data_IF_362385985392
#
_entry.id   IF_362385985392
#
_cell.length_a   1.000
_cell.length_b   1.000
_cell.length_c   1.000
_cell.angle_alpha   90.00
_cell.angle_beta   90.00
_cell.angle_gamma   90.00
#
_symmetry.space_group_name_H-M   'P 1'
#
loop_
_entity.id
_entity.type
_entity.pdbx_description
1 polymer ?
#
# COMPACT_ATOMS: atom_id res chain seq x y z
N UNK A 1 -5.45 13.98 1.82
CA UNK A 1 -6.88 13.07 1.73
C UNK A 1 -7.40 13.45 3.25
N UNK A 2 -6.78 13.19 4.22
CA UNK A 2 -6.74 13.89 6.08
C UNK A 2 -7.70 15.66 5.73
N UNK A 3 -6.88 16.05 5.22
CA UNK A 3 -7.38 17.58 4.71
C UNK A 3 -8.98 17.82 4.55
N UNK A 4 -9.05 16.93 3.42
CA UNK A 4 -10.48 16.46 2.87
C UNK A 4 -11.43 15.95 4.12
N UNK A 5 -11.17 15.17 4.74
CA UNK A 5 -11.87 14.60 5.92
C UNK A 5 -12.38 15.96 7.16
N UNK A 6 -11.18 16.84 7.16
CA UNK A 6 -11.58 18.05 8.55
C UNK A 6 -11.82 18.81 7.77
N UNK A 7 -11.84 19.46 6.00
CA UNK A 7 -12.90 20.37 5.25
C UNK A 7 -14.37 20.30 5.52
N UNK A 8 -14.73 18.88 5.13
CA UNK A 8 -15.99 18.23 5.26
C UNK A 8 -16.70 17.87 6.99
N UNK A 9 -15.51 18.01 8.44
CA UNK A 9 -16.34 17.93 9.31
C UNK A 9 -16.58 19.59 9.82
N UNK A 10 -17.79 20.17 10.03
CA UNK A 10 -17.97 20.98 10.71
C UNK A 10 -17.82 21.31 12.19
N UNK A 11 -17.55 20.33 13.16
CA UNK A 11 -17.32 20.52 14.44
C UNK A 11 -15.73 20.64 14.69
N UNK A 12 -14.59 20.24 13.87
CA UNK A 12 -13.31 20.22 13.43
C UNK A 12 -13.15 21.57 13.09
N UNK A 13 -12.12 22.55 14.34
CA UNK A 13 -11.73 23.86 14.15
C UNK A 13 -10.71 23.65 14.10
N UNK A 14 -9.67 24.79 13.36
CA UNK A 14 -8.59 25.04 12.76
C UNK A 14 -8.27 25.99 11.53
N UNK A 15 -7.52 26.50 12.37
CA UNK A 15 -6.54 28.21 11.68
C UNK A 15 -6.53 27.93 10.42
N UNK A 16 -6.07 27.07 10.15
CA UNK A 16 -5.78 26.92 8.68
C UNK A 16 -6.82 26.31 7.75
N UNK A 17 -7.90 25.29 8.27
CA UNK A 17 -9.22 25.13 7.72
C UNK A 17 -10.39 26.57 7.14
N UNK A 18 -9.94 27.42 8.65
CA UNK A 18 -10.99 29.01 8.36
C UNK A 18 -10.48 29.63 6.99
N UNK A 19 -8.80 29.33 6.83
CA UNK A 19 -8.24 30.15 5.95
C UNK A 19 -8.36 29.56 4.65
N UNK A 20 -8.80 28.70 4.15
CA UNK A 20 -9.12 28.11 2.50
C UNK A 20 -10.23 27.72 2.74
N UNK A 21 -11.59 27.68 3.51
CA UNK A 21 -12.55 27.77 3.39
C UNK A 21 -13.22 29.06 2.80
N UNK A 22 -12.45 30.18 2.87
CA UNK A 22 -12.59 31.71 2.36
C UNK A 22 -11.69 32.12 1.62
N UNK A 23 -10.88 30.83 0.81
CA UNK A 23 -9.96 31.20 -0.02
C UNK A 23 -11.00 30.78 -1.94
N UNK A 24 -12.20 30.82 -1.84
CA UNK A 24 -13.22 31.03 -2.99
C UNK A 24 -14.58 31.18 -2.24
N UNK A 25 -15.16 31.81 -3.62
CA UNK A 25 -16.43 32.58 -3.24
C UNK A 25 -17.73 31.25 -3.33
N UNK A 26 -17.11 30.44 -3.35
CA UNK A 26 -18.12 29.06 -3.16
C UNK A 26 -17.13 28.11 -1.64
N UNK A 27 -17.89 26.97 -1.13
CA UNK A 27 -17.49 26.69 -0.08
C UNK A 27 -16.40 25.42 -0.70
N UNK A 28 -15.23 24.99 -0.28
CA UNK A 28 -14.79 24.09 -1.04
C UNK A 28 -15.05 22.65 -0.78
N UNK A 29 -16.10 22.32 -0.13
CA UNK A 29 -16.91 21.44 0.46
C UNK A 29 -17.24 21.22 -0.89
N UNK A 30 -18.06 21.66 -1.44
CA UNK A 30 -18.70 21.58 -2.79
C UNK A 30 -18.13 21.23 -3.93
N UNK A 31 -17.03 21.74 -4.06
CA UNK A 31 -16.35 21.50 -5.29
C UNK A 31 -15.87 19.70 -4.63
N UNK A 32 -15.92 18.90 -4.25
CA UNK A 32 -15.14 17.71 -4.21
C UNK A 32 -16.12 16.94 -4.92
N UNK A 33 -17.30 17.01 -4.71
CA UNK A 33 -18.19 15.86 -5.93
C UNK A 33 -18.62 16.62 -6.79
N UNK A 34 -18.56 17.84 -7.77
CA UNK A 34 -18.97 18.41 -8.43
C UNK A 34 -17.92 18.38 -9.78
N UNK A 35 -18.05 18.19 -10.92
CA UNK A 35 -16.54 18.21 -12.26
C UNK A 35 -16.61 19.71 -12.77
N UNK A 36 -17.93 20.48 -12.80
CA UNK A 36 -18.19 21.45 -13.11
C UNK A 36 -17.57 22.73 -12.16
N UNK A 37 -17.95 22.67 -10.94
CA UNK A 37 -17.27 23.44 -10.01
C UNK A 37 -15.98 23.56 -9.78
N UNK A 38 -15.28 22.12 -9.87
CA UNK A 38 -13.72 21.69 -9.85
C UNK A 38 -12.90 22.72 -11.08
N UNK A 39 -13.88 23.73 -11.95
CA UNK A 39 -12.68 24.43 -12.80
C UNK A 39 -12.27 25.82 -11.78
N UNK A 40 -13.51 26.09 -10.85
CA UNK A 40 -12.92 27.34 -9.70
C UNK A 40 -11.58 26.52 -9.39
N UNK A 41 -10.59 25.16 -9.03
CA UNK A 41 -9.57 25.17 -8.47
C UNK A 41 -8.30 25.25 -9.36
N UNK A 42 -8.53 26.31 -10.87
CA UNK A 42 -7.55 26.98 -11.64
C UNK A 42 -7.04 28.12 -10.87
N UNK A 43 -8.14 28.80 -10.37
CA UNK A 43 -7.93 29.92 -9.44
C UNK A 43 -7.45 29.66 -8.20
N UNK A 44 -7.28 28.64 -7.59
CA UNK A 44 -6.80 28.99 -6.57
C UNK A 44 -5.05 29.40 -6.27
N UNK A 45 -4.71 30.19 -6.23
CA UNK A 45 -3.18 30.51 -5.54
C UNK A 45 -2.72 29.55 -4.70
N UNK A 46 -3.40 28.90 -3.32
CA UNK A 46 -2.37 28.53 -2.76
C UNK A 46 -2.29 26.81 -3.15
N UNK A 47 -1.28 26.42 -3.42
CA UNK A 47 -0.55 25.42 -3.52
C UNK A 47 -1.01 24.08 -2.68
N UNK A 48 -1.03 24.27 -1.77
CA UNK A 48 -1.45 22.60 -1.10
C UNK A 48 -3.35 22.31 -1.67
N UNK A 49 -4.14 23.50 -1.18
CA UNK A 49 -5.41 23.19 -1.63
C UNK A 49 -5.78 22.54 -2.72
N UNK A 50 -5.08 23.69 -3.63
CA UNK A 50 -4.60 23.02 -5.40
C UNK A 50 -4.40 21.57 -5.52
N UNK A 51 -3.07 21.06 -4.99
CA UNK A 51 -2.40 19.81 -5.09
C UNK A 51 -3.67 18.72 -4.46
N UNK A 52 -4.15 18.91 -3.46
CA UNK A 52 -4.89 18.22 -2.54
C UNK A 52 -6.59 17.76 -3.22
N UNK A 53 -6.98 19.01 -3.92
CA UNK A 53 -7.90 18.77 -4.95
C UNK A 53 -7.63 18.37 -5.93
N UNK A 54 -6.61 18.43 -6.29
CA UNK A 54 -6.03 17.83 -7.83
C UNK A 54 -5.69 16.17 -7.62
N UNK A 55 -5.08 15.73 -6.19
CA UNK A 55 -4.73 14.71 -6.14
C UNK A 55 -6.41 13.80 -5.78
N UNK A 56 -6.99 14.59 -5.30
CA UNK A 56 -8.41 14.09 -5.25
C UNK A 56 -9.44 13.32 -6.02
N UNK A 57 -9.59 14.34 -7.12
CA UNK A 57 -9.54 14.50 -8.64
C UNK A 57 -9.30 13.17 -9.30
N UNK A 58 -7.81 13.09 -9.28
CA UNK A 58 -7.28 11.65 -9.64
C UNK A 58 -7.52 10.24 -9.55
N UNK A 59 -7.78 10.19 -7.41
CA UNK A 59 -8.70 9.15 -6.54
C UNK A 59 -10.08 8.91 -7.65
N UNK A 60 -10.59 9.66 -7.78
CA UNK A 60 -12.15 9.62 -8.21
C UNK A 60 -12.39 8.60 -9.67
N UNK A 61 -10.99 9.54 -10.35
CA UNK A 61 -10.42 9.01 -11.54
C UNK A 61 -10.51 6.78 -11.33
N UNK A 62 -9.30 6.88 -10.52
CA UNK A 62 -8.65 5.93 -10.74
C UNK A 62 -9.37 4.91 -10.64
N UNK A 63 -10.28 5.24 -9.04
CA UNK A 63 -11.22 4.14 -8.18
C UNK A 63 -12.79 4.34 -9.20
N UNK A 64 -13.21 5.31 -10.20
CA UNK A 64 -14.20 4.80 -10.59
C UNK A 64 -15.45 5.11 -9.65
N UNK A 65 -15.24 6.11 -8.65
CA UNK A 65 -15.79 6.89 -7.50
C UNK A 65 -17.32 7.85 -8.28
N UNK A 66 -17.39 8.09 -9.29
CA UNK A 66 -17.94 9.23 -9.61
C UNK A 66 -19.61 9.02 -9.24
N UNK A 67 -20.07 7.56 -9.01
CA UNK A 67 -21.38 7.90 -8.96
C UNK A 67 -21.25 7.74 -7.28
N UNK A 68 -20.29 7.08 -6.41
CA UNK A 68 -20.43 7.46 -4.55
C UNK A 68 -20.23 8.55 -3.97
N UNK A 69 -19.56 9.39 -4.65
CA UNK A 69 -19.35 10.59 -4.47
C UNK A 69 -20.38 11.84 -4.65
N UNK A 70 -21.68 11.28 -5.23
CA UNK A 70 -22.96 12.28 -5.55
C UNK A 70 -23.43 12.29 -4.38
N UNK A 71 -23.31 11.49 -3.13
CA UNK A 71 -24.33 12.09 -1.93
C UNK A 71 -23.10 13.17 -0.75
N UNK A 72 -22.24 13.35 -1.72
CA UNK A 72 -21.54 14.70 -0.91
C UNK A 72 -21.64 15.87 -1.62
N UNK A 73 -22.44 15.93 -3.12
CA UNK A 73 -23.10 17.23 -3.51
C UNK A 73 -23.34 17.85 -2.57
N UNK A 74 -22.96 19.36 -3.04
CA UNK A 74 -23.89 20.24 -1.72
C UNK A 74 -25.39 20.59 -3.20
N UNK A 75 -26.43 20.72 -2.15
CA UNK A 75 -27.69 20.98 -3.13
C UNK A 75 -27.31 22.30 -3.16
N UNK A 76 -27.26 23.34 -2.89
CA UNK A 76 -27.35 25.14 -3.01
C UNK A 76 -26.45 25.25 -3.97
N UNK A 77 -24.81 24.42 -4.26
CA UNK A 77 -24.06 25.17 -5.13
C UNK A 77 -24.40 23.80 -6.70
N UNK A 78 -24.74 22.63 -6.49
CA UNK A 78 -24.54 21.72 -7.87
C UNK A 78 -25.25 22.34 -8.62
N UNK A 79 -23.95 21.95 -9.66
CA UNK A 79 -24.32 22.59 -11.28
C UNK A 79 -25.37 21.62 -11.91
N UNK A 80 -25.78 20.03 -11.47
CA UNK A 80 -26.63 19.83 -12.22
C UNK A 80 -28.36 20.13 -11.30
N UNK A 81 -28.11 21.06 -10.31
CA UNK A 81 -29.32 20.89 -9.65
C UNK A 81 -30.16 22.25 -9.72
N UNK A 82 -30.61 23.02 -11.23
CA UNK A 82 -31.43 24.23 -11.43
C UNK A 82 -31.74 24.92 -10.79
N UNK A 83 -32.65 24.36 -10.05
CA UNK A 83 -33.20 25.25 -8.93
C UNK A 83 -32.63 25.87 -7.96
N UNK A 84 -31.70 25.67 -7.63
CA UNK A 84 -30.45 26.43 -7.00
C UNK A 84 -29.83 27.80 -7.42
N UNK A 85 -29.72 27.78 -8.79
CA UNK A 85 -30.00 28.93 -9.94
C UNK A 85 -30.77 29.88 -9.46
N UNK A 86 -32.01 29.38 -9.40
CA UNK A 86 -33.72 30.52 -9.79
C UNK A 86 -33.33 31.08 -8.14
N UNK A 87 -33.55 30.34 -7.10
CA UNK A 87 -33.48 30.24 -5.70
C UNK A 87 -32.49 30.74 -4.80
N UNK A 88 -31.87 31.50 -4.13
CA UNK A 88 -31.15 31.81 -3.60
C UNK A 88 -31.40 31.25 -1.88
N UNK A 89 -32.49 31.11 -1.66
CA UNK A 89 -32.69 30.49 -0.47
C UNK A 89 -31.92 28.92 -0.15
N UNK A 90 -31.71 27.82 -1.31
CA UNK A 90 -31.00 27.21 -1.07
C UNK A 90 -29.67 27.47 -0.97
N UNK A 91 -29.52 28.60 -0.79
CA UNK A 91 -27.73 29.09 -0.06
C UNK A 91 -28.14 29.46 1.05
N UNK A 92 -29.23 29.89 1.69
CA UNK A 92 -29.42 30.30 3.31
C UNK A 92 -29.67 28.88 3.65
N UNK A 93 -29.88 28.23 3.10
CA UNK A 93 -29.88 26.45 3.92
C UNK A 93 -28.64 25.82 4.41
N UNK A 94 -27.70 26.32 3.42
CA UNK A 94 -26.30 25.97 4.11
C UNK A 94 -25.60 26.77 6.07
N UNK A 95 -26.54 28.32 5.83
CA UNK A 95 -26.13 28.62 7.09
C UNK A 95 -27.21 27.69 8.15
N UNK A 96 -28.01 27.36 7.67
CA UNK A 96 -29.13 26.39 8.59
C UNK A 96 -28.48 25.22 8.84
N UNK A 97 -27.19 24.63 8.44
CA UNK A 97 -27.20 23.21 8.20
C UNK A 97 -27.07 22.29 6.98
N UNK A 98 -27.68 22.53 6.30
CA UNK A 98 -28.55 21.28 5.31
C UNK A 98 -27.23 21.75 4.21
N UNK A 99 -25.97 21.39 4.04
CA UNK A 99 -24.81 20.92 2.80
C UNK A 99 -24.93 19.69 2.39
N UNK A 100 -24.31 18.93 2.69
CA UNK A 100 -24.15 17.74 1.27
C UNK A 100 -25.09 16.66 1.57
N UNK A 101 -25.83 15.97 0.08
CA UNK A 101 -26.95 15.31 0.29
C UNK A 101 -26.70 14.27 1.73
N UNK A 102 -25.33 13.63 1.63
CA UNK A 102 -25.67 12.78 2.69
C UNK A 102 -26.01 13.27 4.34
N UNK A 103 -26.02 14.11 4.61
CA UNK A 103 -25.85 14.86 6.10
C UNK A 103 -27.73 14.94 6.11
N UNK A 104 -28.44 14.65 5.12
CA UNK A 104 -29.76 14.62 4.94
C UNK A 104 -30.80 13.50 4.55
N UNK A 105 -29.81 12.61 4.46
CA UNK A 105 -30.39 10.96 3.39
C UNK A 105 -29.91 10.29 4.60
N UNK A 106 -30.72 9.37 4.72
CA UNK A 106 -29.93 7.96 4.95
C UNK A 106 -30.91 6.66 3.78
N UNK A 107 -29.70 5.54 3.65
CA UNK A 107 -30.52 4.74 2.81
C UNK A 107 -31.18 5.08 1.28
N UNK A 108 -30.02 5.86 1.14
CA UNK A 108 -30.32 6.76 -0.39
C UNK A 108 -31.72 7.18 -0.60
N UNK A 109 -32.70 7.58 0.90
CA UNK A 109 -33.88 8.29 0.61
C UNK A 109 -33.50 9.69 1.71
N UNK A 110 -33.93 10.96 1.19
CA UNK A 110 -34.42 12.06 1.90
C UNK A 110 -35.12 12.06 3.11
N UNK A 111 -34.72 12.32 3.98
CA UNK A 111 -35.84 12.52 5.82
C UNK A 111 -36.75 13.46 5.04
N UNK A 112 -37.65 13.09 5.86
CA UNK A 112 -39.58 13.55 5.71
C UNK A 112 -39.37 15.40 5.81
N UNK A 113 -40.04 15.67 5.35
CA UNK A 113 -40.09 17.28 5.49
C UNK A 113 -40.03 17.74 6.80
N UNK A 114 -40.79 17.06 7.41
CA UNK A 114 -41.37 17.04 8.95
C UNK A 114 -39.50 16.96 9.99
N UNK A 115 -39.17 16.11 9.86
CA UNK A 115 -37.69 15.72 10.35
C UNK A 115 -36.19 16.62 9.85
N UNK A 116 -36.40 16.89 8.66
CA UNK A 116 -35.41 18.49 8.17
C UNK A 116 -35.91 19.42 8.55
N UNK A 117 -37.19 19.86 9.01
CA UNK A 117 -37.89 21.16 9.57
C UNK A 117 -37.40 21.28 11.53
N UNK A 118 -37.73 20.31 11.69
CA UNK A 118 -37.30 20.14 13.51
C UNK A 118 -36.19 20.00 13.26
N UNK A 119 -35.01 19.43 12.24
CA UNK A 119 -33.86 19.14 12.80
C UNK A 119 -32.83 20.48 12.25
N UNK A 120 -33.30 21.72 11.60
CA UNK A 120 -32.64 22.84 10.81
C UNK A 120 -33.61 23.72 10.66
N UNK A 121 -34.37 23.78 11.38
CA UNK A 121 -35.57 25.14 11.58
C UNK A 121 -36.00 25.65 10.34
N UNK A 122 -36.53 24.48 9.18
CA UNK A 122 -36.78 24.79 7.94
C UNK A 122 -38.14 25.68 8.18
N UNK A 123 -38.78 26.64 7.71
CA UNK A 123 -40.23 27.04 7.52
C UNK A 123 -41.59 26.07 6.91
N UNK A 124 -42.53 26.33 6.48
CA UNK A 124 -43.73 25.80 5.92
C UNK A 124 -43.43 26.33 4.26
N UNK A 125 -42.79 27.33 4.43
CA UNK A 125 -42.70 28.04 2.80
C UNK A 125 -41.34 27.30 1.87
N UNK A 126 -40.62 26.56 2.14
CA UNK A 126 -39.77 25.75 2.33
C UNK A 126 -40.01 24.04 1.78
N UNK A 127 -40.89 23.77 1.92
CA UNK A 127 -41.91 22.51 1.39
C UNK A 127 -42.04 22.10 -0.16
N UNK A 128 -41.85 23.15 -0.81
CA UNK A 128 -41.98 23.29 -2.10
C UNK A 128 -40.53 23.07 -2.41
N UNK A 129 -39.44 23.87 -2.10
CA UNK A 129 -38.23 23.57 -2.28
C UNK A 129 -37.66 21.68 -1.88
N UNK A 130 -38.07 21.70 -0.96
CA UNK A 130 -38.07 20.16 -0.39
C UNK A 130 -38.35 19.08 -1.30
N UNK A 131 -39.71 19.57 -2.07
CA UNK A 131 -40.10 18.70 -2.51
C UNK A 131 -39.33 18.31 -4.13
N UNK A 132 -38.93 19.70 -4.69
CA UNK A 132 -36.97 20.15 -5.42
C UNK A 132 -36.29 18.84 -5.20
N UNK A 133 -35.99 19.48 -4.34
CA UNK A 133 -34.60 18.45 -4.08
C UNK A 133 -34.80 16.83 -3.75
N UNK A 134 -36.03 16.31 -3.27
CA UNK A 134 -36.35 15.24 -3.33
C UNK A 134 -36.67 14.39 -4.44
N UNK A 135 -37.47 15.25 -5.31
CA UNK A 135 -37.34 14.49 -6.89
C UNK A 135 -35.72 14.40 -7.52
N UNK A 136 -34.87 15.79 -7.06
CA UNK A 136 -33.78 15.52 -8.09
C UNK A 136 -32.62 14.37 -7.22
N UNK A 137 -32.90 14.19 -5.59
CA UNK A 137 -31.81 13.32 -4.85
C UNK A 137 -32.56 11.46 -5.14
N UNK A 138 -33.84 11.59 -5.58
CA UNK A 138 -34.49 10.15 -5.88
C UNK A 138 -34.05 9.61 -7.16
N UNK A 139 -33.93 10.58 -8.09
CA UNK A 139 -32.94 10.87 -10.09
C UNK A 139 -31.83 10.29 -9.82
N UNK A 140 -30.90 10.91 -8.72
CA UNK A 140 -29.62 10.60 -8.98
C UNK A 140 -29.25 9.49 -7.73
N UNK A 141 -30.05 9.72 -6.99
CA UNK A 141 -29.95 7.69 -6.09
C UNK A 141 -30.09 6.41 -6.65
N UNK A 142 -30.98 6.55 -8.34
CA UNK A 142 -31.54 5.01 -8.83
C UNK A 142 -30.27 4.65 -8.87
N UNK A 143 -29.07 5.32 -9.72
CA UNK A 143 -27.66 5.00 -10.35
C UNK A 143 -27.08 4.94 -9.05
N UNK A 144 -26.74 5.51 -7.78
CA UNK A 144 -25.86 5.43 -6.95
C UNK A 144 -26.28 3.57 -6.42
N UNK A 145 -25.30 2.79 -6.79
CA UNK A 145 -25.19 1.41 -5.84
C UNK A 145 -24.68 2.03 -4.62
N UNK A 146 -25.46 2.01 -3.69
CA UNK A 146 -25.05 1.76 -2.66
C UNK A 146 -23.75 0.98 -1.51
N UNK A 147 -23.22 0.79 -2.65
CA UNK A 147 -21.42 0.21 -1.60
C UNK A 147 -21.54 0.98 -1.03
N UNK A 148 -21.75 1.24 0.21
CA UNK A 148 -21.32 1.54 1.47
C UNK A 148 -19.93 1.16 1.61
N UNK A 149 -18.95 2.30 0.74
CA UNK A 149 -17.31 1.50 0.72
C UNK A 149 -16.87 2.44 2.17
N UNK A 150 -16.10 1.99 2.79
CA UNK A 150 -15.74 2.18 3.78
C UNK A 150 -14.80 3.86 3.96
N UNK A 151 -14.37 3.72 2.71
CA UNK A 151 -13.71 5.19 2.53
C UNK A 151 -15.27 6.00 2.37
N UNK A 152 -16.57 5.99 1.41
CA UNK A 152 -17.83 7.11 2.16
C UNK A 152 -17.88 6.82 3.38
N UNK A 153 -18.15 5.96 4.22
CA UNK A 153 -17.99 5.81 5.90
C UNK A 153 -17.41 7.08 6.57
N UNK A 154 -16.33 7.17 6.02
CA UNK A 154 -15.50 8.36 6.71
C UNK A 154 -15.89 9.77 6.28
N UNK A 155 -16.56 9.62 5.07
CA UNK A 155 -17.12 10.94 4.30
C UNK A 155 -18.02 11.48 5.49
N UNK A 156 -19.17 10.15 5.44
CA UNK A 156 -20.54 10.16 6.33
C UNK A 156 -20.03 10.52 7.52
N UNK A 157 -19.29 9.94 8.07
CA UNK A 157 -18.97 10.39 9.42
C UNK A 157 -18.70 11.83 9.73
N UNK A 158 -17.40 11.99 9.24
CA UNK A 158 -17.25 13.79 8.87
C UNK A 158 -18.06 14.64 9.15
N UNK A 159 -18.93 14.24 7.91
CA UNK A 159 -20.17 15.51 7.52
C UNK A 159 -21.47 15.41 8.90
N UNK A 160 -21.34 14.46 9.12
CA UNK A 160 -22.50 13.99 10.87
C UNK A 160 -21.45 14.81 11.90
N UNK A 161 -20.52 15.60 12.02
CA UNK A 161 -19.45 15.51 13.47
C UNK A 161 -19.00 14.34 14.09
N UNK A 162 -19.29 13.10 13.63
CA UNK A 162 -19.08 11.79 14.21
C UNK A 162 -17.18 12.30 14.84
N UNK A 163 -16.93 11.47 15.93
CA UNK A 163 -15.34 11.20 15.85
C UNK A 163 -14.79 10.22 15.22
N UNK A 164 -13.73 10.70 13.96
CA UNK A 164 -13.01 9.27 13.56
C UNK A 164 -11.80 9.44 13.90
N UNK A 165 -11.73 8.12 14.74
CA UNK A 165 -10.11 7.53 15.00
C UNK A 165 -9.67 7.27 13.95
N UNK A 166 -8.11 8.10 14.42
CA UNK A 166 -7.09 7.06 13.42
C UNK A 166 -7.43 7.39 11.47
N UNK A 167 -7.90 8.55 11.44
CA UNK A 167 -8.66 8.95 9.43
C UNK A 167 -7.70 8.23 8.78
N UNK A 168 -6.13 8.46 8.70
CA UNK A 168 -5.43 7.82 7.30
C UNK A 168 -5.23 6.69 7.44
N UNK A 169 -5.24 5.73 8.45
CA UNK A 169 -5.81 4.47 8.23
C UNK A 169 -6.84 3.73 7.90
N UNK A 170 -8.33 4.35 8.12
CA UNK A 170 -9.35 4.25 7.84
C UNK A 170 -9.48 4.90 6.54
N UNK A 171 -9.19 6.15 5.68
CA UNK A 171 -8.83 6.09 4.53
C UNK A 171 -8.02 4.89 3.74
N UNK A 172 -6.60 5.02 4.25
CA UNK A 172 -5.81 3.82 3.63
C UNK A 172 -6.31 2.59 3.26
N UNK A 173 -7.44 1.81 4.48
CA UNK A 173 -8.18 0.85 4.25
C UNK A 173 -9.13 0.50 3.36
N UNK A 174 -9.74 2.02 3.31
CA UNK A 174 -10.60 2.33 2.57
C UNK A 174 -10.54 2.71 0.51
N UNK A 175 -9.27 2.65 0.73
CA UNK A 175 -8.58 2.33 -0.91
C UNK A 175 -8.07 1.47 -0.94
N UNK A 176 -7.44 0.72 -0.08
CA UNK A 176 -7.37 -0.70 -0.36
C UNK A 176 -8.62 -1.55 -0.80
N UNK A 177 -9.48 -1.09 -0.23
CA UNK A 177 -11.19 -2.61 -0.01
C UNK A 177 -11.49 -1.85 -2.03
N UNK A 178 -11.31 -0.74 -2.49
CA UNK A 178 -11.69 -0.49 -3.61
C UNK A 178 -11.13 -0.87 -4.90
N UNK A 179 -10.18 -1.23 -4.61
CA UNK A 179 -8.65 -2.11 -5.25
C UNK A 179 -8.11 -2.84 -4.78
N UNK A 180 -8.80 -4.20 -4.56
CA UNK A 180 -7.67 -5.11 -3.72
C UNK A 180 -6.57 -5.57 -5.12
N UNK A 181 -5.40 -5.23 -4.59
CA UNK A 181 -3.96 -4.92 -5.30
C UNK A 181 -3.19 -6.66 -5.22
N UNK A 182 -3.73 -7.18 -6.19
CA UNK A 182 -3.83 -8.68 -6.31
C UNK A 182 -1.99 -9.24 -7.05
N UNK A 183 -1.08 -9.63 -6.14
CA UNK A 183 0.03 -10.08 -6.17
C UNK A 183 0.21 -11.75 -7.16
N UNK A 184 -1.13 -11.88 -7.62
CA UNK A 184 -1.16 -13.65 -8.09
C UNK A 184 -1.06 -13.53 -9.48
N UNK A 185 -0.83 -12.47 -10.37
CA UNK A 185 -0.45 -12.59 -11.43
C UNK A 185 1.62 -12.98 -11.65
N UNK A 186 1.70 -12.06 -10.31
CA UNK A 186 3.53 -12.67 -10.31
C UNK A 186 3.46 -14.21 -9.62
N UNK A 187 2.62 -14.27 -8.85
CA UNK A 187 3.09 -15.69 -8.45
C UNK A 187 2.68 -16.49 -9.43
N UNK A 188 1.28 -16.67 -10.62
CA UNK A 188 1.34 -17.75 -11.51
C UNK A 188 2.45 -17.36 -12.92
N UNK A 189 3.31 -16.81 -12.42
CA UNK A 189 4.79 -16.27 -13.32
C UNK A 189 5.83 -17.43 -13.01
N UNK A 190 5.99 -17.33 -11.36
CA UNK A 190 6.82 -18.09 -10.80
C UNK A 190 6.29 -19.47 -10.87
N UNK A 191 5.46 -19.77 -10.76
CA UNK A 191 4.54 -20.88 -10.93
C UNK A 191 4.86 -21.77 -12.33
N UNK A 192 4.41 -20.85 -13.65
CA UNK A 192 4.79 -21.35 -14.41
C UNK A 192 6.54 -21.43 -15.21
N UNK A 193 6.84 -20.69 -14.56
CA UNK A 193 8.86 -20.40 -15.16
C UNK A 193 9.45 -21.67 -14.11
N UNK A 194 9.01 -21.85 -12.90
CA UNK A 194 9.48 -22.95 -11.86
C UNK A 194 9.35 -24.56 -11.87
N UNK A 195 8.05 -24.88 -12.63
CA UNK A 195 7.13 -25.56 -12.48
C UNK A 195 6.63 -26.05 -11.08
N UNK A 196 6.94 -25.31 -10.73
CA UNK A 196 6.19 -24.86 -8.76
C UNK A 196 4.87 -24.67 -8.47
N UNK A 197 3.94 -25.15 -7.56
CA UNK A 197 2.91 -24.78 -7.04
C UNK A 197 3.13 -23.93 -6.09
N UNK A 198 2.67 -23.22 -5.78
CA UNK A 198 2.65 -21.83 -4.22
C UNK A 198 1.50 -21.31 -4.61
N UNK A 199 0.59 -21.94 -2.69
CA UNK A 199 -0.99 -22.05 -2.57
C UNK A 199 -0.64 -20.23 -1.95
N UNK A 200 -2.30 -19.46 -2.07
CA UNK A 200 -2.54 -17.99 -1.65
C UNK A 200 -1.88 -17.96 0.01
N UNK A 201 -2.30 -18.86 0.64
CA UNK A 201 -1.77 -19.15 2.08
C UNK A 201 -0.14 -18.75 2.24
N UNK A 202 0.53 -19.67 1.38
CA UNK A 202 1.99 -19.75 1.20
C UNK A 202 2.53 -18.48 0.85
N UNK A 203 1.95 -18.12 -0.43
CA UNK A 203 2.47 -16.82 -1.07
C UNK A 203 2.10 -15.44 -0.18
N UNK A 204 1.12 -15.29 0.54
CA UNK A 204 0.87 -14.51 1.85
C UNK A 204 2.02 -14.31 2.75
N UNK A 205 2.16 -15.72 2.92
CA UNK A 205 3.48 -15.87 4.29
C UNK A 205 5.15 -15.55 3.67
N UNK A 206 5.31 -15.87 2.42
CA UNK A 206 6.10 -15.38 1.62
C UNK A 206 6.31 -13.61 1.72
N UNK A 207 5.21 -13.19 1.54
CA UNK A 207 5.68 -11.24 1.47
C UNK A 207 5.75 -11.30 2.92
N UNK A 208 5.34 -11.44 4.02
CA UNK A 208 5.77 -11.41 4.93
C UNK A 208 6.63 -11.37 5.32
N UNK A 209 7.32 -12.57 5.21
CA UNK A 209 8.83 -12.81 5.50
C UNK A 209 9.74 -11.85 4.84
N UNK A 210 9.38 -11.38 3.37
CA UNK A 210 10.54 -10.17 3.07
C UNK A 210 10.27 -9.42 4.13
N UNK A 211 8.95 -9.06 4.08
CA UNK A 211 8.62 -7.02 5.06
C UNK A 211 8.90 -7.27 6.42
N UNK A 212 9.71 -8.87 7.22
CA UNK A 212 9.89 -8.93 8.04
C UNK A 212 11.27 -9.07 8.63
N UNK A 213 12.25 -9.34 7.34
CA UNK A 213 13.46 -10.23 7.07
C UNK A 213 14.37 -8.95 8.04
N UNK A 214 14.48 -7.89 8.30
CA UNK A 214 15.85 -7.26 8.96
C UNK A 214 14.78 -6.06 9.73
N UNK A 215 15.80 -5.04 10.31
CA UNK A 215 15.01 -4.06 10.68
C UNK A 215 15.40 -2.87 9.89
N UNK A 216 15.98 -3.38 8.74
CA UNK A 216 16.53 -2.45 8.02
C UNK A 216 15.50 -2.17 6.28
N UNK A 217 15.09 -0.92 5.78
CA UNK A 217 14.20 -1.01 4.74
C UNK A 217 14.70 -1.24 3.64
N UNK A 218 16.30 -0.73 3.38
CA UNK A 218 16.71 -0.83 2.35
C UNK A 218 16.95 -2.59 1.89
N UNK A 219 16.95 -3.44 3.14
CA UNK A 219 17.27 -5.13 2.68
C UNK A 219 16.19 -5.85 2.95
N UNK A 220 14.90 -5.23 3.54
CA UNK A 220 13.42 -5.72 3.15
C UNK A 220 13.09 -5.00 1.62
N UNK A 221 13.36 -3.78 1.17
CA UNK A 221 13.15 -3.55 -0.35
C UNK A 221 14.12 -4.52 -1.37
N UNK A 222 14.96 -4.94 -1.20
CA UNK A 222 15.63 -5.93 -1.81
C UNK A 222 15.35 -7.31 -1.57
N UNK A 223 14.86 -7.93 -0.63
CA UNK A 223 14.41 -8.89 -0.61
C UNK A 223 12.77 -8.84 -1.42
N UNK A 224 11.89 -7.96 -1.01
CA UNK A 224 10.53 -7.73 -1.78
C UNK A 224 10.99 -7.31 -3.73
N UNK A 225 11.68 -6.92 -3.76
CA UNK A 225 12.57 -6.58 -5.42
C UNK A 225 12.91 -7.68 -6.28
N UNK A 226 13.19 -8.88 -5.32
CA UNK A 226 13.35 -9.84 -5.77
C UNK A 226 12.41 -10.89 -5.83
N UNK A 227 11.56 -10.71 -5.47
CA UNK A 227 10.27 -11.24 -5.51
C UNK A 227 9.47 -10.98 -6.73
N UNK A 228 8.93 -9.70 -6.52
CA UNK A 228 8.30 -8.65 -7.53
C UNK A 228 8.85 -8.83 -8.67
N UNK A 229 9.94 -9.56 -9.28
CA UNK A 229 10.59 -9.66 -10.45
C UNK A 229 10.85 -8.12 -10.63
N UNK A 230 11.67 -7.66 -10.08
CA UNK A 230 11.96 -6.17 -10.47
C UNK A 230 13.07 -6.43 -11.37
N UNK A 231 14.61 -7.35 -11.22
CA UNK A 231 15.68 -7.04 -11.95
C UNK A 231 15.14 -7.97 -13.30
N UNK A 232 15.73 -7.03 -14.46
CA UNK A 232 15.63 -7.47 -16.25
C UNK A 232 16.67 -9.17 -16.32
N UNK A 233 15.96 -9.49 -16.26
CA UNK A 233 16.55 -10.85 -17.19
C UNK A 233 17.08 -11.04 -18.44
N UNK A 234 18.08 -12.01 -19.05
CA UNK A 234 18.76 -11.94 -20.38
C UNK A 234 17.43 -12.31 -21.48
N UNK A 235 15.92 -12.95 -20.78
CA UNK A 235 14.91 -13.13 -21.61
C UNK A 235 14.42 -11.89 -22.06
N UNK A 236 13.86 -10.77 -21.44
CA UNK A 236 13.56 -9.81 -20.89
C UNK A 236 14.21 -8.74 -22.04
N UNK A 237 16.05 -8.87 -21.95
CA UNK A 237 16.75 -7.60 -22.74
C UNK A 237 16.84 -7.97 -23.93
N UNK A 238 16.44 -9.15 -24.07
CA UNK A 238 16.31 -9.68 -25.58
C UNK A 238 15.19 -9.03 -26.01
N UNK A 239 13.83 -8.40 -25.72
CA UNK A 239 13.03 -7.92 -26.02
C UNK A 239 12.99 -6.41 -26.88
N UNK A 240 14.13 -5.93 -25.77
CA UNK A 240 14.47 -4.22 -26.10
C UNK A 240 15.22 -3.88 -26.99
N UNK A 241 15.96 -4.85 -27.28
CA UNK A 241 17.32 -4.43 -28.19
C UNK A 241 17.85 -6.14 -28.66
N UNK A 242 18.59 -6.13 -29.68
CA UNK A 242 19.11 -7.48 -30.63
C UNK A 242 20.33 -8.03 -29.34
N UNK A 243 19.60 -8.04 -27.86
CA UNK A 243 20.44 -9.04 -26.70
C UNK A 243 20.19 -10.29 -26.97
N UNK A 244 21.24 -11.19 -27.01
CA UNK A 244 20.75 -12.62 -26.57
C UNK A 244 20.26 -12.63 -25.34
N UNK A 245 19.24 -13.37 -25.84
CA UNK A 245 18.40 -14.46 -24.67
C UNK A 245 18.99 -15.56 -23.87
N UNK A 246 19.91 -15.87 -23.99
CA UNK A 246 20.94 -15.93 -23.29
C UNK A 246 21.24 -15.96 -21.90
N UNK A 247 21.68 -16.99 -20.84
CA UNK A 247 22.34 -17.28 -19.60
C UNK A 247 23.36 -16.90 -19.48
N UNK A 248 23.35 -15.37 -18.64
CA UNK A 248 25.12 -14.56 -18.23
C UNK A 248 26.03 -15.79 -17.61
N UNK A 249 25.44 -16.78 -17.22
CA UNK A 249 26.67 -17.64 -16.42
C UNK A 249 27.05 -18.43 -17.63
N UNK A 250 26.57 -18.45 -18.82
CA UNK A 250 27.09 -19.66 -19.92
C UNK A 250 26.76 -21.39 -20.05
N UNK A 251 25.37 -21.04 -19.12
CA UNK A 251 25.22 -22.30 -18.33
C UNK A 251 24.46 -23.29 -19.32
N UNK A 252 24.44 -22.81 -20.82
CA UNK A 252 23.66 -23.37 -22.51
C UNK A 252 22.32 -22.98 -22.46
N UNK A 253 21.43 -22.33 -21.25
CA UNK A 253 20.07 -21.90 -21.55
C UNK A 253 19.95 -21.22 -22.41
N UNK A 254 19.28 -21.07 -23.35
CA UNK A 254 18.96 -19.79 -24.36
C UNK A 254 17.79 -19.20 -23.92
N UNK A 255 16.84 -19.12 -23.36
CA UNK A 255 15.88 -18.22 -22.54
C UNK A 255 15.83 -18.35 -20.68
N UNK A 256 16.79 -17.19 -20.83
CA UNK A 256 17.51 -17.05 -19.28
C UNK A 256 15.92 -16.21 -18.51
N UNK A 257 15.30 -17.49 -17.58
CA UNK A 257 13.70 -16.28 -17.25
C UNK A 257 14.78 -16.10 -15.93
N UNK A 258 13.18 -15.50 -15.04
CA UNK A 258 13.75 -15.35 -13.35
C UNK A 258 14.04 -16.21 -12.52
N UNK A 259 13.26 -17.74 -12.65
CA UNK A 259 13.41 -18.66 -12.27
C UNK A 259 14.62 -19.18 -12.22
N UNK A 260 15.33 -19.15 -13.51
CA UNK A 260 16.25 -19.73 -13.80
C UNK A 260 17.54 -19.19 -13.68
N UNK A 261 17.64 -17.23 -13.56
CA UNK A 261 18.61 -16.95 -13.02
C UNK A 261 18.82 -16.82 -11.42
N UNK A 262 18.41 -16.88 -10.69
CA UNK A 262 17.89 -16.74 -9.14
C UNK A 262 18.14 -18.48 -8.68
N UNK A 263 17.59 -19.17 -9.40
CA UNK A 263 17.51 -20.87 -8.61
C UNK A 263 17.82 -22.01 -9.73
N UNK A 264 17.23 -22.24 -10.94
CA UNK A 264 17.25 -23.45 -11.68
C UNK A 264 18.35 -23.08 -12.76
N UNK A 265 19.14 -22.08 -12.34
CA UNK A 265 20.74 -22.82 -13.66
C UNK A 265 21.55 -23.30 -12.82
N UNK A 266 22.21 -24.10 -13.61
CA UNK A 266 23.13 -25.10 -13.06
C UNK A 266 24.78 -24.71 -12.48
N UNK A 267 24.95 -23.66 -13.09
CA UNK A 267 26.26 -23.02 -12.74
C UNK A 267 25.18 -22.78 -10.95
N UNK A 268 24.69 -22.47 -10.43
CA UNK A 268 24.21 -21.97 -9.42
C UNK A 268 24.22 -23.62 -7.78
N UNK A 269 24.17 -24.68 -8.52
CA UNK A 269 23.36 -25.64 -7.88
C UNK A 269 24.36 -25.87 -6.87
N UNK A 270 25.71 -25.87 -6.63
CA UNK A 270 27.13 -25.97 -5.90
C UNK A 270 26.70 -24.88 -5.11
N UNK A 271 26.51 -23.73 -5.18
CA UNK A 271 26.55 -22.50 -4.70
C UNK A 271 24.94 -22.57 -3.55
N UNK A 272 23.90 -23.41 -4.10
CA UNK A 272 22.62 -23.43 -2.96
C UNK A 272 23.15 -24.41 -2.34
N UNK A 273 23.71 -25.70 -2.64
CA UNK A 273 24.17 -27.32 -1.61
C UNK A 273 24.82 -26.35 -1.00
N UNK A 274 25.94 -25.73 -0.93
CA UNK A 274 26.86 -24.93 -0.10
C UNK A 274 26.01 -23.87 1.25
N UNK A 275 25.39 -23.81 0.65
CA UNK A 275 24.65 -22.68 1.61
C UNK A 275 23.87 -23.41 2.03
N UNK A 276 22.82 -24.20 1.78
CA UNK A 276 22.04 -25.45 2.01
C UNK A 276 22.68 -26.30 3.39
N UNK A 277 23.99 -26.61 3.07
CA UNK A 277 24.62 -27.12 4.36
C UNK A 277 25.05 -26.25 5.73
N UNK A 278 25.53 -24.66 5.04
CA UNK A 278 25.56 -23.88 6.11
C UNK A 278 24.42 -23.71 7.00
N UNK A 279 22.97 -23.25 6.22
CA UNK A 279 21.77 -23.55 6.97
C UNK A 279 21.49 -24.66 8.06
N UNK A 280 21.65 -25.62 7.47
CA UNK A 280 21.39 -26.78 8.42
C UNK A 280 22.46 -26.76 9.43
N UNK A 281 23.66 -26.64 9.02
CA UNK A 281 24.47 -26.59 10.43
C UNK A 281 24.57 -25.51 11.42
N UNK A 282 23.79 -24.35 10.98
CA UNK A 282 23.51 -23.37 11.97
C UNK A 282 22.17 -23.92 12.49
N UNK A 283 20.79 -24.14 11.82
CA UNK A 283 20.13 -24.27 12.65
C UNK A 283 19.85 -25.99 13.10
N UNK A 284 20.88 -26.26 12.97
CA UNK A 284 20.65 -27.94 13.54
C UNK A 284 19.37 -28.60 13.41
N UNK A 285 18.56 -28.01 12.11
CA UNK A 285 17.25 -28.73 11.41
C UNK A 285 17.71 -29.57 9.63
N UNK A 286 16.37 -30.14 9.48
CA UNK A 286 16.48 -30.80 8.08
C UNK A 286 15.68 -29.51 7.37
N UNK A 287 16.27 -28.87 6.56
CA UNK A 287 15.72 -28.09 5.78
C UNK A 287 15.50 -28.39 4.28
N UNK A 288 14.35 -28.69 3.54
CA UNK A 288 14.22 -28.72 2.06
C UNK A 288 15.17 -28.20 1.25
N UNK A 289 16.03 -28.64 0.67
CA UNK A 289 16.70 -27.65 -0.93
C UNK A 289 15.94 -27.84 -1.79
N UNK A 290 14.53 -26.99 -1.74
CA UNK A 290 14.00 -26.73 -2.65
C UNK A 290 13.89 -24.84 -2.40
N UNK A 291 13.12 -24.35 -4.29
CA UNK A 291 12.88 -23.12 -4.46
C UNK A 291 11.83 -22.37 -3.10
N UNK A 292 11.18 -22.48 -3.18
CA UNK A 292 10.45 -22.86 -1.77
C UNK A 292 10.69 -22.13 -0.73
N UNK A 293 11.52 -22.88 -0.14
CA UNK A 293 12.38 -23.22 1.18
C UNK A 293 13.80 -21.71 1.00
N UNK A 294 14.44 -22.09 0.18
CA UNK A 294 15.45 -21.85 0.06
C UNK A 294 15.67 -20.29 -0.81
N UNK A 295 14.57 -20.17 -2.01
CA UNK A 295 14.84 -19.02 -2.66
C UNK A 295 13.46 -18.62 -1.99
N UNK A 296 12.36 -18.46 -1.69
CA UNK A 296 11.03 -17.83 -1.60
C UNK A 296 10.69 -18.07 0.26
N UNK A 297 11.82 -17.99 0.57
CA UNK A 297 12.15 -17.96 2.17
C UNK A 297 10.78 -18.70 2.67
N UNK A 298 10.05 -19.74 2.31
CA UNK A 298 8.79 -20.17 3.10
C UNK A 298 9.46 -21.51 4.01
N UNK A 299 9.55 -20.63 5.42
CA UNK A 299 9.74 -21.46 6.75
C UNK A 299 8.54 -21.93 7.14
N UNK A 300 8.44 -23.29 7.66
CA UNK A 300 7.39 -23.57 8.51
C UNK A 300 6.62 -23.12 9.56
N UNK A 301 5.61 -22.81 10.32
CA UNK A 301 5.13 -21.82 11.08
C UNK A 301 5.61 -22.17 12.37
N UNK A 302 6.31 -23.51 12.38
CA UNK A 302 5.82 -24.19 14.16
C UNK A 302 7.82 -23.53 14.37
N UNK A 303 8.34 -22.98 13.15
CA UNK A 303 10.05 -22.72 13.83
C UNK A 303 10.20 -21.50 14.76
N UNK A 304 11.30 -21.43 15.53
CA UNK A 304 11.09 -20.74 16.42
C UNK A 304 11.12 -19.54 15.59
N UNK A 305 10.42 -18.24 16.74
CA UNK A 305 10.66 -16.97 15.90
C UNK A 305 12.09 -16.41 15.66
N UNK A 306 12.77 -16.81 16.69
CA UNK A 306 14.36 -16.17 16.67
C UNK A 306 15.26 -16.64 15.32
N UNK A 307 14.81 -18.00 14.98
CA UNK A 307 15.21 -18.85 14.00
C UNK A 307 14.67 -18.25 12.53
N UNK A 308 13.45 -18.05 12.87
CA UNK A 308 13.05 -17.58 11.34
C UNK A 308 13.12 -16.34 11.04
N UNK A 309 13.60 -15.35 12.19
CA UNK A 309 14.20 -13.94 11.55
C UNK A 309 15.76 -14.54 11.10
N UNK A 310 16.44 -14.81 11.79
CA UNK A 310 18.11 -15.13 11.19
C UNK A 310 17.55 -15.91 9.76
N UNK A 311 17.10 -16.90 9.72
CA UNK A 311 17.33 -17.17 8.44
C UNK A 311 16.50 -16.77 7.28
N UNK A 312 15.75 -15.87 7.39
CA UNK A 312 15.29 -15.02 6.44
C UNK A 312 16.17 -13.98 5.93
N UNK A 313 16.89 -13.58 6.60
CA UNK A 313 18.52 -12.74 6.78
C UNK A 313 19.62 -13.50 5.94
N UNK A 314 19.67 -14.58 6.15
CA UNK A 314 20.47 -15.15 5.61
C UNK A 314 20.19 -15.75 4.09
N UNK A 315 18.99 -15.67 3.66
CA UNK A 315 18.56 -16.19 2.38
C UNK A 315 18.41 -14.64 1.58
N UNK A 316 18.09 -13.41 2.23
CA UNK A 316 18.01 -12.18 1.16
C UNK A 316 19.75 -12.14 1.55
N UNK A 317 21.08 -12.15 2.29
CA UNK A 317 22.08 -12.74 1.86
C UNK A 317 22.32 -13.24 0.72
N UNK A 318 21.78 -14.21 0.46
CA UNK A 318 22.33 -15.31 -0.66
C UNK A 318 21.67 -14.88 -1.78
N UNK A 319 20.46 -14.11 -1.82
CA UNK A 319 19.87 -13.21 -3.19
C UNK A 319 20.72 -12.49 -3.55
N UNK A 320 21.27 -11.25 -2.57
CA UNK A 320 22.08 -10.50 -2.63
C UNK A 320 23.52 -11.47 -3.08
N UNK A 321 24.19 -11.75 -2.98
CA UNK A 321 25.02 -12.64 -3.62
C UNK A 321 25.34 -13.05 -5.17
N UNK A 322 24.10 -13.17 -5.02
CA UNK A 322 23.69 -13.50 -6.97
C UNK A 322 23.41 -12.57 -7.87
N UNK A 323 22.74 -11.22 -7.17
CA UNK A 323 22.85 -10.57 -7.82
C UNK A 323 24.16 -9.23 -7.60
N UNK A 324 25.03 -9.57 -7.00
CA UNK A 324 26.19 -9.11 -7.21
C UNK A 324 27.28 -9.12 -8.23
N UNK A 325 26.85 -10.00 -8.84
CA UNK A 325 27.44 -11.22 -9.80
C UNK A 325 26.41 -11.53 -10.96
N UNK A 326 25.31 -10.57 -10.99
CA UNK A 326 24.02 -10.31 -11.89
C UNK A 326 24.57 -11.11 -13.54
N UNK A 327 25.37 -9.86 -13.92
CA UNK A 327 25.62 -9.50 -15.44
C UNK A 327 26.91 -11.03 -15.57
N UNK A 328 27.78 -11.50 -14.44
CA UNK A 328 28.86 -12.27 -14.48
C UNK A 328 28.66 -13.79 -15.21
N UNK A 329 29.38 -14.46 -15.75
CA UNK A 329 29.27 -15.69 -16.20
C UNK A 329 29.75 -16.37 -14.82
N UNK A 330 30.44 -16.25 -13.50
CA UNK A 330 30.61 -17.03 -12.68
C UNK A 330 29.44 -17.05 -11.22
N UNK A 331 29.39 -18.34 -10.47
CA UNK A 331 28.21 -18.38 -9.57
C UNK A 331 29.23 -17.20 -8.44
N UNK A 332 28.56 -16.90 -7.20
CA UNK A 332 28.61 -16.07 -6.31
C UNK A 332 29.75 -17.89 -5.46
N UNK A 333 30.03 -17.26 -4.46
CA UNK A 333 30.80 -18.17 -3.57
C UNK A 333 30.13 -17.93 -2.29
N UNK A 334 30.79 -19.16 -1.07
CA UNK A 334 30.19 -18.97 0.16
C UNK A 334 31.09 -17.88 1.24
N UNK A 335 31.99 -17.37 1.03
CA UNK A 335 32.95 -15.91 1.28
C UNK A 335 31.88 -14.36 1.16
N UNK A 336 31.46 -14.76 -0.06
CA UNK A 336 30.73 -13.52 -0.48
C UNK A 336 29.43 -13.26 0.15
N UNK A 337 28.46 -14.28 0.70
CA UNK A 337 27.71 -14.79 1.73
C UNK A 337 27.60 -14.35 2.84
N UNK A 338 28.74 -14.71 3.51
CA UNK A 338 29.48 -14.61 4.65
C UNK A 338 29.75 -12.63 5.08
N UNK A 339 30.38 -12.31 4.00
CA UNK A 339 30.75 -11.02 4.39
C UNK A 339 29.38 -10.09 4.05
N UNK A 340 28.16 -10.33 3.38
CA UNK A 340 27.02 -9.75 3.16
C UNK A 340 26.52 -10.00 4.33
N UNK A 341 26.63 -11.05 5.19
CA UNK A 341 25.67 -11.14 6.30
C UNK A 341 26.39 -10.81 6.99
N UNK A 342 27.43 -10.50 7.41
CA UNK A 342 28.77 -9.81 8.54
C UNK A 342 27.94 -8.28 8.44
N UNK A 343 28.12 -7.87 7.09
CA UNK A 343 27.62 -6.24 6.38
C UNK A 343 25.91 -6.10 7.05
N UNK A 344 25.21 -7.13 6.93
CA UNK A 344 24.18 -7.05 7.60
C UNK A 344 24.21 -6.58 9.23
N UNK A 345 24.65 -8.36 9.81
CA UNK A 345 25.25 -8.40 11.54
C UNK A 345 25.19 -6.99 11.77
N UNK A 346 26.39 -5.86 11.42
CA UNK A 346 26.94 -5.12 11.77
C UNK A 346 25.93 -3.88 11.64
N UNK A 347 24.85 -3.53 10.62
CA UNK A 347 24.14 -2.82 10.77
C UNK A 347 23.32 -3.14 11.34
N UNK A 348 22.33 -4.18 12.09
CA UNK A 348 21.57 -4.72 12.62
C UNK A 348 22.19 -4.37 14.22
N UNK A 349 23.58 -4.65 14.82
CA UNK A 349 24.04 -4.63 15.82
C UNK A 349 24.20 -2.82 16.54
N UNK A 350 24.55 -1.98 14.87
CA UNK A 350 24.48 -0.26 15.55
C UNK A 350 22.89 0.13 15.62
N UNK A 351 22.68 -0.86 14.68
CA UNK A 351 20.63 -0.35 14.87
C UNK A 351 19.91 -0.63 16.54
N UNK A 352 20.18 -1.80 16.64
CA UNK A 352 20.10 -2.34 18.72
C UNK A 352 20.50 -1.63 19.06
N UNK A 353 21.69 -1.21 19.14
CA UNK A 353 22.72 -0.47 19.88
C UNK A 353 22.00 0.86 20.51
N UNK A 354 21.49 1.87 19.26
CA UNK A 354 20.72 2.70 19.39
C UNK A 354 19.51 2.90 20.02
N UNK A 355 18.67 1.60 19.64
CA UNK A 355 17.29 1.82 20.23
C UNK A 355 17.50 0.50 21.63
N UNK A 356 19.08 0.47 22.15
CA UNK A 356 18.58 -0.10 23.49
C UNK A 356 18.34 -1.60 23.46
N UNK A 357 18.43 -2.25 22.44
CA UNK A 357 17.61 -3.73 22.10
C UNK A 357 18.98 -4.86 21.82
N UNK A 358 20.64 -4.74 22.46
CA UNK A 358 21.29 -5.19 22.26
C UNK A 358 20.78 -6.77 22.61
N UNK A 359 20.48 -7.41 24.03
CA UNK A 359 20.20 -8.77 24.18
C UNK A 359 19.21 -9.23 22.94
N UNK A 360 18.43 -8.84 22.91
CA UNK A 360 17.12 -9.46 22.05
C UNK A 360 18.11 -9.53 20.31
N UNK A 361 19.06 -9.03 20.26
CA UNK A 361 20.27 -8.60 18.91
C UNK A 361 20.98 -10.34 19.15
N UNK A 362 21.59 -10.38 20.17
CA UNK A 362 22.22 -11.73 20.67
C UNK A 362 21.61 -12.55 20.49
N UNK A 363 20.30 -12.94 20.94
CA UNK A 363 19.64 -13.71 20.71
C UNK A 363 19.16 -14.11 19.42
N UNK A 364 18.71 -13.58 18.42
CA UNK A 364 18.62 -13.32 16.90
C UNK A 364 20.08 -13.92 15.84
N UNK A 365 21.15 -13.76 16.58
CA UNK A 365 22.39 -13.55 15.37
C UNK A 365 23.18 -14.98 16.20
N UNK A 366 22.86 -15.25 17.61
CA UNK A 366 23.69 -16.73 18.36
C UNK A 366 24.36 -17.93 17.60
N UNK A 367 23.18 -18.57 16.67
CA UNK A 367 23.28 -19.44 15.42
C UNK A 367 24.60 -18.86 14.81
N UNK A 368 24.07 -17.81 14.11
CA UNK A 368 25.37 -17.58 13.27
C UNK A 368 26.44 -17.18 13.29
N UNK A 369 26.75 -16.39 14.91
CA UNK A 369 28.19 -16.31 15.28
C UNK A 369 28.96 -18.02 15.78
N UNK A 370 28.21 -18.53 15.91
CA UNK A 370 28.39 -19.94 17.00
C UNK A 370 28.55 -20.46 15.60
N UNK A 371 28.46 -20.50 14.31
CA UNK A 371 28.83 -21.30 13.20
C UNK A 371 29.98 -20.37 12.60
N UNK A 372 30.00 -19.04 12.37
CA UNK A 372 30.98 -18.19 11.62
C UNK A 372 32.08 -18.24 12.15
N UNK A 373 32.00 -18.01 13.31
CA UNK A 373 33.54 -17.60 14.22
C UNK A 373 34.36 -18.62 13.87
N UNK A 374 34.62 -19.99 13.87
CA UNK A 374 35.66 -21.20 13.11
C UNK A 374 35.64 -20.86 11.87
N UNK A 375 34.72 -20.67 10.92
CA UNK A 375 34.70 -20.35 9.73
C UNK A 375 35.55 -19.07 9.52
N UNK A 376 35.70 -18.00 9.88
CA UNK A 376 36.06 -16.49 9.52
C UNK A 376 36.43 -16.04 10.87
N UNK A 377 37.73 -16.07 11.72
CA UNK A 377 38.31 -15.94 12.61
C UNK A 377 38.33 -14.38 12.12
N UNK A 378 38.63 -14.03 11.57
CA UNK A 378 39.04 -12.93 10.62
C UNK A 378 37.51 -11.83 11.17
N UNK A 379 36.75 -12.04 11.25
CA UNK A 379 35.45 -11.59 11.67
C UNK A 379 35.40 -11.60 13.35
N UNK A 380 35.29 -9.93 13.45
CA UNK A 380 35.31 -9.66 14.68
C UNK A 380 34.01 -9.46 15.55
N UNK A 381 33.28 -9.92 16.73
CA UNK A 381 32.39 -9.69 17.34
C UNK A 381 32.22 -9.81 18.91
N UNK A 382 32.77 -8.18 19.04
CA UNK A 382 32.95 -7.35 19.98
C UNK A 382 31.49 -7.18 21.09
N UNK A 383 31.99 -7.88 22.07
CA UNK A 383 30.82 -7.86 23.08
C UNK A 383 31.59 -6.95 23.98
N UNK A 384 31.13 -5.31 23.48
CA UNK A 384 31.30 -4.31 24.77
C UNK A 384 30.14 -3.43 24.22
#
# INVERSE_FOLDING_TARGET
>A
MRAIICWCNPSYTAQWKTIEEQMLSIPIQATLADKNLQTYIKNIDNLWVKKTLKTWKTIIKEYKLETNITVLKWCAYDSEFKPNELDSRFKDWTGKGITALCSIMKDGKLFSFDTLRKTFSLEKQDFYRYLQLRHYADTKMRNVTMTNTRLMEVFIKSYNSETIDRIVSCLYKGLMDLKPHSTSYIRTKWEKEGGIKILEEEWTAIWRYQWMCTSSQKWREFGWKCLIRYFITPSQKSHYDDNSPACWRNCGNQSANHYHIFWDCSILRDYWREIHKALQDIFKCEIPLESKTMFFGYIPQEWPKYDKHLVNILLVACKKSITRKWLSPESPNISTWMEITMEIYNMEKITASVNHKLEKFTSYWENWVKYITPHRPDFIFTNQ
#
